data_IF_978224075184
#
_entry.id   IF_978224075184
#
_cell.length_a   1.000
_cell.length_b   1.000
_cell.length_c   1.000
_cell.angle_alpha   90.00
_cell.angle_beta   90.00
_cell.angle_gamma   90.00
#
_symmetry.space_group_name_H-M   'P 1'
#
loop_
_entity.id
_entity.type
_entity.pdbx_description
1 polymer ?
#
# COMPACT_ATOMS: atom_id res chain seq x y z
N UNK A 1 5.64 -26.25 -27.27
CA UNK A 1 5.92 -24.67 -27.03
C UNK A 1 7.23 -24.67 -27.13
N UNK A 2 7.99 -23.46 -28.04
CA UNK A 2 9.73 -23.38 -28.38
C UNK A 2 10.35 -23.01 -27.15
N UNK A 3 11.40 -23.45 -26.56
CA UNK A 3 12.28 -23.21 -25.58
C UNK A 3 12.56 -21.76 -25.22
N UNK A 4 12.30 -20.94 -26.38
CA UNK A 4 13.28 -19.60 -26.43
C UNK A 4 11.85 -19.00 -26.18
N UNK A 5 10.78 -19.03 -25.90
CA UNK A 5 9.92 -18.74 -25.96
C UNK A 5 9.35 -18.43 -24.76
N UNK A 6 9.37 -19.74 -23.68
CA UNK A 6 9.03 -20.51 -22.80
C UNK A 6 10.22 -19.24 -21.83
N UNK A 7 10.95 -19.05 -22.12
CA UNK A 7 12.81 -18.30 -21.52
C UNK A 7 12.36 -17.20 -21.24
N UNK A 8 11.64 -16.09 -22.84
CA UNK A 8 11.16 -15.16 -22.74
C UNK A 8 10.37 -14.56 -21.78
N UNK A 9 9.05 -15.31 -21.60
CA UNK A 9 7.98 -15.17 -20.91
C UNK A 9 8.16 -15.07 -19.70
N UNK A 10 8.99 -16.07 -19.15
CA UNK A 10 9.33 -16.65 -17.48
C UNK A 10 10.01 -15.49 -17.39
N UNK A 11 11.00 -14.62 -17.85
CA UNK A 11 11.94 -13.36 -18.18
C UNK A 11 10.89 -12.59 -18.10
N UNK A 12 9.79 -12.17 -18.35
CA UNK A 12 8.47 -11.06 -18.39
C UNK A 12 7.69 -11.32 -16.73
N UNK A 13 7.67 -12.99 -16.99
CA UNK A 13 6.51 -13.46 -15.54
C UNK A 13 7.15 -12.52 -14.39
N UNK A 14 8.57 -13.01 -13.99
CA UNK A 14 9.46 -12.71 -13.12
C UNK A 14 9.70 -11.08 -12.51
N UNK A 15 9.63 -9.94 -14.20
CA UNK A 15 9.48 -9.23 -13.89
C UNK A 15 8.21 -8.30 -13.89
N UNK A 16 6.90 -8.94 -13.82
CA UNK A 16 6.48 -8.92 -13.68
C UNK A 16 5.36 -9.18 -12.47
N UNK A 17 5.95 -10.14 -11.59
CA UNK A 17 5.79 -11.32 -10.89
C UNK A 17 4.87 -10.25 -9.34
N UNK A 18 4.81 -9.04 -9.50
CA UNK A 18 4.09 -8.00 -8.21
C UNK A 18 2.86 -7.91 -9.00
N UNK A 19 2.25 -8.20 -10.14
CA UNK A 19 1.09 -7.69 -10.65
C UNK A 19 0.58 -8.95 -10.18
N UNK A 20 -0.60 -8.47 -10.17
CA UNK A 20 -2.43 -9.55 -10.51
C UNK A 20 -2.78 -10.22 -11.49
N UNK A 21 -2.37 -9.29 -12.56
CA UNK A 21 -2.90 -9.89 -13.52
C UNK A 21 -1.92 -10.76 -15.05
N UNK A 22 -0.58 -10.82 -14.01
CA UNK A 22 0.46 -11.33 -14.66
C UNK A 22 0.66 -12.71 -15.82
N UNK A 23 -0.24 -13.53 -15.08
CA UNK A 23 -1.04 -14.48 -15.47
C UNK A 23 -1.56 -14.41 -16.95
N UNK A 24 -2.53 -13.17 -17.21
CA UNK A 24 -3.38 -12.72 -17.82
C UNK A 24 -2.31 -12.28 -19.44
N UNK A 25 -1.38 -11.44 -18.57
CA UNK A 25 -0.36 -10.46 -19.61
C UNK A 25 0.26 -11.67 -19.90
N UNK A 26 0.87 -12.58 -19.46
CA UNK A 26 1.78 -13.62 -20.07
C UNK A 26 0.88 -14.47 -20.81
N UNK A 27 -0.45 -14.73 -20.78
CA UNK A 27 -1.35 -15.53 -21.47
C UNK A 27 -1.12 -14.59 -22.83
N UNK A 28 -1.45 -13.51 -22.86
CA UNK A 28 -1.79 -12.53 -24.25
C UNK A 28 -0.63 -12.37 -24.81
N UNK A 29 0.43 -12.27 -24.13
CA UNK A 29 1.71 -12.22 -25.05
C UNK A 29 1.89 -13.50 -25.32
N UNK A 30 2.10 -14.54 -24.74
CA UNK A 30 1.83 -15.59 -25.43
C UNK A 30 1.20 -16.08 -26.78
N UNK A 31 -0.13 -15.48 -26.83
CA UNK A 31 -1.43 -15.50 -27.99
C UNK A 31 -0.27 -14.34 -29.08
N UNK A 32 0.07 -13.08 -28.28
CA UNK A 32 0.87 -12.36 -29.49
C UNK A 32 1.91 -13.07 -30.18
N UNK A 33 3.16 -14.02 -29.32
CA UNK A 33 4.01 -14.33 -29.91
C UNK A 33 3.94 -15.64 -31.11
N UNK A 34 3.27 -16.50 -30.63
CA UNK A 34 1.98 -17.82 -31.27
C UNK A 34 1.97 -17.09 -33.08
N UNK A 35 0.89 -15.97 -32.85
CA UNK A 35 0.16 -15.46 -33.67
C UNK A 35 1.22 -14.56 -34.63
N UNK A 36 2.33 -13.81 -34.22
CA UNK A 36 3.55 -13.70 -35.04
C UNK A 36 4.20 -14.41 -35.31
N UNK A 37 4.88 -15.36 -34.65
CA UNK A 37 5.18 -16.51 -35.40
C UNK A 37 4.67 -17.59 -36.78
N UNK A 38 3.31 -17.71 -36.10
CA UNK A 38 3.01 -18.50 -37.63
C UNK A 38 2.40 -17.41 -38.73
N UNK A 39 2.08 -15.93 -38.48
CA UNK A 39 2.01 -15.07 -39.35
C UNK A 39 3.67 -15.11 -40.19
N UNK A 40 4.38 -15.34 -39.50
CA UNK A 40 6.01 -15.22 -40.63
C UNK A 40 6.35 -16.52 -41.14
N UNK A 41 5.71 -17.26 -40.52
CA UNK A 41 5.95 -18.84 -41.17
C UNK A 41 5.02 -18.99 -42.39
N UNK A 42 3.50 -18.49 -42.74
CA UNK A 42 2.76 -17.89 -43.90
C UNK A 42 3.46 -17.43 -44.41
N UNK A 43 4.52 -16.66 -44.27
CA UNK A 43 5.06 -15.46 -45.28
C UNK A 43 6.66 -16.11 -45.56
N UNK A 44 6.66 -17.62 -45.24
CA UNK A 44 8.01 -18.16 -46.31
C UNK A 44 9.23 -18.41 -45.38
N UNK A 45 9.19 -17.58 -43.89
CA UNK A 45 10.03 -17.85 -43.27
C UNK A 45 10.43 -19.51 -42.49
N UNK A 46 11.92 -19.67 -43.01
CA UNK A 46 12.04 -20.52 -41.95
C UNK A 46 11.45 -20.96 -40.29
N UNK A 47 10.69 -21.88 -39.83
CA UNK A 47 10.57 -21.68 -38.26
C UNK A 47 11.60 -21.34 -37.32
N UNK A 48 12.63 -21.76 -37.73
CA UNK A 48 13.65 -20.95 -36.30
C UNK A 48 13.80 -19.36 -36.42
N UNK A 49 14.13 -19.16 -37.90
CA UNK A 49 14.12 -17.40 -38.36
C UNK A 49 12.93 -16.65 -37.90
N UNK A 50 11.81 -17.40 -37.95
CA UNK A 50 10.43 -16.90 -37.85
C UNK A 50 10.36 -16.76 -36.02
N UNK A 51 10.73 -17.02 -35.21
CA UNK A 51 11.32 -17.39 -33.80
C UNK A 51 11.85 -16.26 -33.26
N UNK A 52 13.16 -15.94 -33.75
CA UNK A 52 14.43 -14.82 -33.68
C UNK A 52 13.87 -13.84 -34.09
N UNK A 53 13.14 -13.82 -34.93
CA UNK A 53 12.49 -12.04 -35.88
C UNK A 53 11.13 -12.17 -35.09
N UNK A 54 10.24 -12.94 -34.19
CA UNK A 54 8.94 -12.79 -33.78
C UNK A 54 9.93 -11.92 -32.34
N UNK A 55 10.65 -12.54 -31.49
CA UNK A 55 11.54 -11.88 -30.06
C UNK A 55 12.10 -10.81 -30.51
N UNK A 56 12.85 -10.63 -31.71
CA UNK A 56 13.04 -9.12 -32.26
C UNK A 56 12.31 -7.77 -32.20
N UNK A 57 10.93 -8.66 -32.58
CA UNK A 57 9.81 -7.30 -33.09
C UNK A 57 9.36 -7.13 -31.88
N UNK A 58 8.81 -8.10 -30.64
CA UNK A 58 8.75 -8.10 -29.57
C UNK A 58 9.28 -6.76 -28.65
N UNK A 59 10.77 -7.28 -28.91
CA UNK A 59 11.47 -6.36 -28.08
C UNK A 59 12.06 -6.78 -27.26
N UNK A 60 12.85 -6.39 -25.89
CA UNK A 60 13.98 -7.06 -25.24
C UNK A 60 12.43 -7.44 -23.70
N UNK A 61 12.72 -8.26 -23.08
CA UNK A 61 11.86 -8.76 -21.99
C UNK A 61 11.58 -7.18 -20.64
N UNK A 62 12.51 -6.62 -20.84
CA UNK A 62 13.00 -5.42 -19.57
C UNK A 62 11.92 -4.16 -20.47
N UNK A 63 11.93 -3.90 -21.63
CA UNK A 63 10.88 -2.75 -22.44
C UNK A 63 9.81 -3.42 -22.52
N UNK A 64 9.31 -4.34 -22.52
CA UNK A 64 7.81 -5.22 -22.42
C UNK A 64 7.36 -4.90 -21.36
N UNK A 65 8.14 -5.64 -20.05
CA UNK A 65 7.63 -5.44 -19.09
C UNK A 65 7.52 -4.10 -18.27
N UNK A 66 8.51 -3.07 -19.16
CA UNK A 66 8.56 -1.61 -18.67
C UNK A 66 7.36 -0.76 -19.20
N UNK A 67 6.59 -1.51 -20.84
CA UNK A 67 5.92 -0.65 -21.42
C UNK A 67 4.53 -1.12 -20.37
N UNK A 68 4.38 -2.10 -19.85
CA UNK A 68 2.99 -2.24 -18.88
C UNK A 68 3.16 -1.62 -17.43
N UNK A 69 4.21 -0.74 -17.24
CA UNK A 69 4.51 0.06 -16.30
C UNK A 69 3.28 1.18 -16.33
N UNK A 70 3.98 1.88 -17.87
CA UNK A 70 3.54 3.13 -18.46
C UNK A 70 2.14 3.53 -19.06
N UNK A 71 1.28 2.81 -18.11
CA UNK A 71 -0.60 3.37 -18.49
C UNK A 71 -1.45 4.57 -18.70
N UNK A 72 -0.19 5.63 -19.46
CA UNK A 72 -0.57 6.62 -19.60
C UNK A 72 -1.43 7.69 -18.53
N UNK A 73 -1.91 7.40 -17.56
CA UNK A 73 -2.36 7.99 -16.67
C UNK A 73 -1.24 8.48 -15.61
N UNK A 74 -0.54 8.32 -15.22
CA UNK A 74 0.42 8.74 -14.73
C UNK A 74 1.05 8.52 -12.90
N UNK A 75 0.99 7.16 -12.49
CA UNK A 75 1.87 6.93 -11.58
C UNK A 75 1.88 5.21 -11.52
N UNK A 76 3.31 4.92 -11.83
CA UNK A 76 3.62 3.43 -11.36
C UNK A 76 4.12 3.35 -9.82
N UNK A 77 3.48 2.58 -8.94
CA UNK A 77 3.89 2.32 -7.73
C UNK A 77 4.30 1.14 -7.63
N UNK A 78 6.08 1.48 -7.63
CA UNK A 78 7.20 0.76 -7.73
C UNK A 78 7.60 0.12 -6.28
N UNK A 79 7.33 -1.10 -6.63
CA UNK A 79 8.36 -1.73 -5.00
C UNK A 79 9.36 -0.92 -4.87
N UNK A 80 10.11 -0.44 -2.74
CA UNK A 80 10.90 0.22 -2.77
C UNK A 80 11.32 -0.56 -1.65
N UNK A 81 12.36 -0.32 -1.02
CA UNK A 81 13.30 -0.26 -0.11
C UNK A 81 12.48 0.13 0.80
N UNK A 82 11.84 1.85 0.94
CA UNK A 82 11.06 2.32 1.70
C UNK A 82 9.53 1.69 1.52
N UNK A 83 9.02 1.23 0.29
CA UNK A 83 7.58 0.74 0.71
C UNK A 83 7.50 -0.66 1.67
N UNK A 84 8.87 -1.76 1.78
CA UNK A 84 8.50 -2.68 2.54
C UNK A 84 9.16 -1.75 3.93
N UNK A 85 9.91 -1.32 4.21
CA UNK A 85 10.02 -0.68 5.61
C UNK A 85 8.76 -0.22 6.43
N UNK A 86 8.10 0.67 5.30
CA UNK A 86 6.75 1.09 5.62
C UNK A 86 5.70 0.08 5.64
N UNK A 87 5.51 -0.98 5.12
CA UNK A 87 5.08 -2.31 5.18
C UNK A 87 5.31 -3.16 6.78
N UNK A 88 6.22 -2.92 7.05
CA UNK A 88 6.80 -3.72 8.42
C UNK A 88 5.89 -2.47 9.68
N UNK A 89 6.37 -1.46 9.57
CA UNK A 89 6.12 -0.12 10.26
C UNK A 89 4.09 -0.56 10.30
N UNK A 90 3.76 -0.75 8.90
CA UNK A 90 2.02 -0.71 9.38
C UNK A 90 2.03 -2.18 10.00
N UNK A 91 3.04 -2.78 9.86
CA UNK A 91 2.23 -4.43 10.69
C UNK A 91 2.69 -3.86 12.49
N UNK A 92 3.68 -3.24 12.89
CA UNK A 92 3.70 -3.21 14.03
C UNK A 92 2.89 -2.09 14.71
N UNK A 93 2.48 -0.92 14.10
CA UNK A 93 1.48 -0.15 14.47
C UNK A 93 0.10 -1.05 14.50
N UNK A 94 -0.39 -1.63 13.62
CA UNK A 94 -1.41 -2.46 13.38
C UNK A 94 -1.51 -3.49 14.99
N UNK A 95 -0.52 -4.31 15.06
CA UNK A 95 -0.48 -4.94 16.40
C UNK A 95 -0.44 -4.07 17.70
N UNK A 96 -0.53 -2.80 17.75
CA UNK A 96 0.25 -1.82 18.88
C UNK A 96 -1.35 -1.65 18.75
N UNK A 97 -2.42 -0.97 17.85
CA UNK A 97 -3.54 -0.64 17.99
C UNK A 97 -4.64 -1.78 18.26
N UNK A 98 -4.33 -2.87 17.77
CA UNK A 98 -5.05 -3.90 18.34
C UNK A 98 -4.74 -4.36 20.32
N UNK A 99 -3.71 -4.09 20.80
CA UNK A 99 -3.35 -4.20 21.97
C UNK A 99 -3.73 -2.46 22.63
N UNK A 100 -3.80 -2.10 22.48
CA UNK A 100 -4.45 -0.54 22.74
C UNK A 100 -5.90 -0.46 22.95
N UNK A 101 -6.72 -0.87 22.00
CA UNK A 101 -7.95 -1.27 22.07
C UNK A 101 -8.77 -2.07 22.61
N UNK A 102 -7.74 -3.52 22.74
CA UNK A 102 -7.79 -4.31 24.40
C UNK A 102 -7.91 -3.85 25.52
N UNK A 103 -6.28 -3.04 25.73
CA UNK A 103 -6.13 -2.99 26.91
C UNK A 103 -7.30 -2.03 27.53
N UNK A 104 -7.13 -0.77 26.85
CA UNK A 104 -8.42 0.19 26.93
C UNK A 104 -9.81 -0.02 27.32
N UNK A 105 -10.20 -1.23 26.39
CA UNK A 105 -11.10 -1.92 26.81
C UNK A 105 -11.51 -2.47 28.24
N UNK A 106 -10.52 -3.41 28.21
CA UNK A 106 -10.64 -4.31 29.43
C UNK A 106 -10.48 -3.10 30.66
N UNK A 107 -9.12 -2.25 30.48
CA UNK A 107 -9.50 -1.27 31.54
C UNK A 107 -10.92 0.04 32.17
N UNK A 108 -11.67 -0.04 30.73
CA UNK A 108 -12.63 0.83 31.29
C UNK A 108 -13.86 -0.06 31.76
N UNK A 109 -13.74 -1.62 31.26
CA UNK A 109 -15.20 -2.34 32.02
C UNK A 109 -14.43 -2.95 33.57
N UNK A 110 -13.08 -2.86 33.83
CA UNK A 110 -12.39 -3.46 35.35
C UNK A 110 -11.32 -2.50 35.61
N UNK A 111 -11.50 -1.03 36.03
CA UNK A 111 -11.23 0.12 36.37
C UNK A 111 -9.91 -0.34 37.81
N UNK A 112 -10.25 -1.17 38.43
CA UNK A 112 -9.56 -1.75 39.39
C UNK A 112 -8.58 -2.91 39.26
N UNK A 113 -8.53 -2.94 38.42
CA UNK A 113 -7.85 -4.76 38.06
C UNK A 113 -6.45 -4.24 37.12
N UNK A 114 -5.44 -4.89 37.50
CA UNK A 114 -4.05 -5.52 36.94
C UNK A 114 -3.91 -4.31 35.39
N UNK A 115 -5.01 -4.68 34.35
CA UNK A 115 -5.05 -4.57 33.52
C UNK A 115 -5.24 -2.85 33.26
N UNK A 116 -6.04 -2.30 34.06
CA UNK A 116 -6.20 -0.95 34.26
C UNK A 116 -4.47 -0.27 34.69
N UNK A 117 -3.57 -0.71 35.08
CA UNK A 117 -2.93 -0.28 35.98
C UNK A 117 -1.95 -0.39 34.26
N UNK A 118 -2.24 -1.59 33.71
CA UNK A 118 -0.54 -1.73 32.33
C UNK A 118 -1.25 -0.99 31.73
N UNK A 119 -2.53 -0.29 31.72
CA UNK A 119 -3.38 0.20 30.41
C UNK A 119 -2.94 1.73 30.44
N UNK A 120 -1.89 2.69 31.70
CA UNK A 120 -1.51 3.62 32.19
C UNK A 120 0.17 3.56 31.01
N UNK A 121 0.56 2.54 31.58
CA UNK A 121 1.50 2.57 30.95
C UNK A 121 2.30 2.37 29.14
N UNK A 122 0.65 1.48 28.96
CA UNK A 122 0.25 0.94 27.01
C UNK A 122 -0.44 2.64 26.19
N UNK A 123 -0.76 3.54 27.15
CA UNK A 123 -1.20 4.55 26.40
C UNK A 123 -0.28 5.56 26.11
N UNK A 124 0.85 5.36 26.58
CA UNK A 124 2.33 5.91 26.72
C UNK A 124 3.03 5.69 25.40
N UNK A 125 2.20 4.38 24.39
CA UNK A 125 2.49 3.74 23.61
C UNK A 125 1.62 4.73 22.19
N UNK A 126 0.55 5.48 22.52
CA UNK A 126 -0.28 5.78 21.40
C UNK A 126 0.95 6.45 20.28
N UNK A 127 1.16 7.46 20.95
CA UNK A 127 1.98 8.27 20.06
C UNK A 127 3.64 7.17 19.63
N UNK A 128 3.81 6.08 19.76
CA UNK A 128 5.02 5.32 18.86
C UNK A 128 3.65 4.80 17.40
N UNK A 129 2.32 4.19 18.34
CA UNK A 129 1.85 3.80 17.27
C UNK A 129 0.89 4.29 15.96
N UNK A 130 0.59 5.46 16.65
CA UNK A 130 0.90 6.95 15.68
C UNK A 130 1.84 7.45 14.64
N UNK A 131 3.01 6.93 15.22
CA UNK A 131 4.53 7.23 14.93
C UNK A 131 4.42 6.41 13.47
N UNK A 132 4.12 5.30 13.67
CA UNK A 132 4.35 4.18 13.33
C UNK A 132 3.25 4.07 12.15
N UNK A 133 2.10 4.91 11.99
CA UNK A 133 0.94 4.41 11.22
C UNK A 133 1.50 5.85 10.09
N UNK A 134 1.98 7.04 10.74
CA UNK A 134 2.20 7.93 9.62
C UNK A 134 3.84 7.58 8.66
N UNK A 135 4.85 6.76 9.50
CA UNK A 135 5.33 6.37 8.92
C UNK A 135 5.23 5.70 7.44
N UNK A 136 4.71 4.27 7.79
CA UNK A 136 3.38 3.76 6.75
C UNK A 136 3.05 4.44 5.72
N UNK A 137 2.43 5.51 6.16
CA UNK A 137 1.57 6.87 5.09
C UNK A 137 2.56 7.24 4.17
N UNK A 138 3.50 7.49 4.93
CA UNK A 138 4.74 8.49 4.15
C UNK A 138 5.03 7.22 3.19
N UNK A 139 5.57 6.12 3.68
CA UNK A 139 6.04 5.39 2.47
C UNK A 139 5.46 4.99 1.55
N UNK A 140 4.04 4.65 1.75
CA UNK A 140 3.15 4.36 1.01
C UNK A 140 3.30 5.75 -0.59
N UNK A 141 3.00 7.08 0.11
CA UNK A 141 3.27 7.91 -1.07
C UNK A 141 4.37 8.14 -1.05
N UNK A 142 5.69 7.87 -0.71
CA UNK A 142 6.72 7.79 -1.87
C UNK A 142 6.60 6.75 -2.80
N UNK A 143 6.10 5.56 -3.12
CA UNK A 143 5.62 5.09 -4.36
C UNK A 143 5.11 5.42 -5.82
N UNK A 144 4.58 6.48 -5.02
CA UNK A 144 4.03 7.09 -6.64
C UNK A 144 5.09 8.18 -7.02
N UNK A 145 4.90 7.34 -8.42
CA UNK A 145 5.98 8.11 -9.56
C UNK A 145 5.46 9.66 -10.04
N UNK A 146 5.64 10.69 -9.62
CA UNK A 146 4.56 11.63 -10.51
C UNK A 146 3.42 12.15 -10.07
N UNK A 147 3.26 13.26 -9.75
CA UNK A 147 3.47 14.46 -9.36
C UNK A 147 2.57 13.81 -8.30
N UNK A 148 2.91 13.77 -6.91
CA UNK A 148 1.68 13.68 -5.91
C UNK A 148 0.41 14.53 -5.84
N UNK A 149 -0.21 13.61 -6.30
CA UNK A 149 -1.84 14.41 -6.04
C UNK A 149 -1.92 15.18 -5.19
N UNK A 150 -2.82 16.28 -5.21
CA UNK A 150 -2.78 17.53 -3.72
C UNK A 150 -3.17 16.26 -2.50
N UNK A 151 -4.50 15.28 -2.37
CA UNK A 151 -4.50 14.54 -2.02
C UNK A 151 -3.89 13.70 -1.06
N UNK A 152 -2.51 13.18 -1.64
CA UNK A 152 -1.77 12.13 -0.99
C UNK A 152 -0.65 13.35 -0.24
N UNK A 153 0.21 14.49 -1.03
CA UNK A 153 0.05 15.23 -0.22
C UNK A 153 -0.46 16.08 1.17
N UNK A 154 -1.66 16.19 0.98
CA UNK A 154 -2.40 15.96 1.83
C UNK A 154 -2.78 15.62 3.09
N UNK A 155 -2.63 14.01 2.54
CA UNK A 155 -2.88 12.77 3.34
C UNK A 155 -1.32 12.95 4.02
N UNK A 156 0.41 12.66 3.49
CA UNK A 156 1.08 12.83 4.17
C UNK A 156 1.50 13.72 5.50
N UNK A 157 1.66 15.13 4.62
CA UNK A 157 0.96 16.03 5.98
C UNK A 157 0.31 16.09 6.71
N UNK A 158 -0.91 15.21 6.91
CA UNK A 158 -1.90 15.02 7.76
C UNK A 158 -1.20 14.38 8.93
N UNK A 159 -0.84 13.12 8.21
CA UNK A 159 0.11 11.48 9.17
C UNK A 159 1.44 12.78 10.08
N UNK A 160 1.92 13.51 9.06
CA UNK A 160 3.08 13.91 9.99
C UNK A 160 3.11 14.62 11.13
N UNK A 161 1.56 16.00 10.54
CA UNK A 161 1.15 16.75 11.72
C UNK A 161 0.32 15.73 12.90
N UNK A 162 -0.03 14.42 12.34
CA UNK A 162 -1.14 13.65 13.65
C UNK A 162 0.25 13.49 14.95
N UNK A 163 0.96 13.28 14.23
CA UNK A 163 2.37 12.21 14.92
C UNK A 163 2.30 13.36 15.89
N UNK A 164 2.89 14.49 15.48
CA UNK A 164 3.85 15.74 16.24
C UNK A 164 2.34 15.95 17.21
N UNK A 165 1.33 16.19 16.46
CA UNK A 165 0.05 16.25 18.25
C UNK A 165 0.19 15.19 18.92
N UNK A 166 0.40 14.25 18.09
CA UNK A 166 -0.14 12.85 19.54
C UNK A 166 1.49 12.92 20.18
N UNK A 167 2.89 12.84 20.00
CA UNK A 167 4.04 13.35 20.65
C UNK A 167 3.29 14.87 21.75
N UNK A 168 2.95 15.90 21.27
CA UNK A 168 3.33 16.75 22.39
C UNK A 168 1.63 17.22 22.88
N UNK A 169 1.06 16.70 22.73
CA UNK A 169 -0.46 16.84 23.58
C UNK A 169 -1.15 15.22 23.28
N UNK A 170 -0.71 14.33 24.12
CA UNK A 170 -1.06 12.77 23.89
C UNK A 170 -2.19 13.17 24.17
N UNK A 171 -3.43 13.72 25.45
CA UNK A 171 -4.21 13.91 25.73
C UNK A 171 -5.00 14.80 25.39
N UNK A 172 -4.91 15.18 23.58
CA UNK A 172 -5.51 16.09 22.55
C UNK A 172 -6.25 14.78 21.96
N UNK A 173 -6.29 13.42 22.38
CA UNK A 173 -7.60 12.30 20.93
C UNK A 173 -8.13 13.04 20.34
N UNK A 174 -8.98 14.10 20.58
CA UNK A 174 -10.04 14.81 19.76
C UNK A 174 -9.22 15.05 18.61
N UNK A 175 -7.96 15.41 18.66
CA UNK A 175 -7.39 16.00 17.31
C UNK A 175 -6.54 15.57 17.00
N UNK A 176 -5.26 15.14 17.01
CA UNK A 176 -4.71 14.09 17.02
C UNK A 176 -5.42 12.64 16.13
N UNK A 177 -6.55 11.92 16.12
CA UNK A 177 -7.15 10.88 15.55
C UNK A 177 -8.06 11.22 14.07
N UNK A 178 -8.57 12.72 14.14
CA UNK A 178 -9.15 12.70 13.43
C UNK A 178 -8.04 13.03 12.27
N UNK A 179 -6.74 13.49 12.84
CA UNK A 179 -5.75 13.81 11.33
C UNK A 179 -5.17 12.43 10.59
N UNK A 180 -5.11 11.34 11.84
CA UNK A 180 -4.73 10.03 11.41
C UNK A 180 -5.31 9.36 10.40
N UNK A 181 -6.46 9.57 10.98
CA UNK A 181 -7.94 9.19 10.08
C UNK A 181 -7.93 10.10 8.58
N UNK A 182 -7.93 11.09 8.34
CA UNK A 182 -7.91 11.86 7.05
C UNK A 182 -6.75 11.23 6.04
N UNK A 183 -5.59 11.39 7.14
CA UNK A 183 -4.59 10.66 6.19
C UNK A 183 -4.54 9.56 5.85
N UNK A 184 -5.19 8.16 6.80
CA UNK A 184 -5.13 7.03 6.23
C UNK A 184 -6.36 7.08 5.30
N UNK A 185 -7.26 7.45 5.23
CA UNK A 185 -8.33 7.37 4.66
C UNK A 185 -7.73 8.02 2.70
N UNK A 186 -7.93 9.28 3.02
CA UNK A 186 -6.61 9.76 1.98
C UNK A 186 -5.99 9.02 1.21
N UNK A 187 -4.86 8.28 1.90
CA UNK A 187 -3.92 7.62 1.55
C UNK A 187 -4.58 6.23 0.55
N UNK A 188 -5.75 5.83 1.84
CA UNK A 188 -6.33 4.15 0.85
C UNK A 188 -7.26 5.17 -0.37
N UNK A 189 -7.39 5.99 -0.47
CA UNK A 189 -8.25 6.80 -1.50
C UNK A 189 -7.74 6.78 -2.61
N UNK A 190 -6.53 7.48 -2.43
CA UNK A 190 -5.38 7.84 -3.45
C UNK A 190 -4.49 6.37 -4.29
N UNK A 191 -4.60 5.57 -3.09
CA UNK A 191 -3.96 4.13 -3.48
C UNK A 191 -4.83 3.54 -4.99
N UNK A 192 -6.68 3.74 -4.11
CA UNK A 192 -7.40 3.04 -4.98
C UNK A 192 -7.75 3.61 -6.31
N UNK A 193 -7.53 4.57 -6.37
CA UNK A 193 -7.33 5.71 -7.93
C UNK A 193 -6.67 5.31 -8.27
N UNK A 194 -5.47 5.14 -8.24
CA UNK A 194 -4.02 4.89 -9.08
C UNK A 194 -3.84 3.38 -9.24
N UNK A 195 -4.74 2.74 -9.74
CA UNK A 195 -4.44 1.17 -10.05
C UNK A 195 -3.41 0.51 -9.47
N UNK A 196 -3.36 0.72 -8.03
CA UNK A 196 -2.08 0.32 -7.52
C UNK A 196 -2.87 -1.33 -7.09
N UNK A 197 -1.73 -1.87 -7.78
CA UNK A 197 -2.33 -3.35 -7.58
C UNK A 197 -1.95 -4.53 -6.67
N UNK A 198 -2.17 -3.34 -5.32
CA UNK A 198 -2.13 -3.78 -3.68
C UNK A 198 -3.56 -4.49 -3.64
N UNK A 199 -3.19 -5.91 -2.78
CA UNK A 199 -4.36 -6.61 -2.53
C UNK A 199 -4.80 -6.20 -1.14
N UNK A 200 -5.49 -5.01 -1.35
CA UNK A 200 -5.90 -4.47 -0.21
C UNK A 200 -7.65 -4.34 -0.68
N UNK A 201 -8.53 -5.58 -0.33
CA UNK A 201 -10.04 -5.53 -0.23
C UNK A 201 -10.48 -4.35 -0.48
N UNK A 202 -11.54 -3.88 -0.94
CA UNK A 202 -12.45 -3.48 -0.99
C UNK A 202 -13.22 -2.83 0.41
N UNK A 203 -13.79 -3.92 0.84
CA UNK A 203 -13.56 -3.83 2.62
C UNK A 203 -13.03 -2.76 3.46
N UNK A 204 -11.66 -3.52 3.41
CA UNK A 204 -10.65 -2.63 3.90
C UNK A 204 -10.62 -1.35 3.77
N UNK A 205 -10.47 -0.76 2.74
CA UNK A 205 -10.55 0.34 2.49
C UNK A 205 -11.76 0.96 2.47
N UNK A 206 -13.07 0.07 2.53
CA UNK A 206 -14.57 0.79 3.19
C UNK A 206 -14.40 1.32 4.38
N UNK A 207 -13.93 0.05 5.20
CA UNK A 207 -13.90 -0.47 6.77
C UNK A 207 -12.60 1.30 7.16
N UNK A 208 -11.77 2.03 6.56
CA UNK A 208 -10.89 2.67 6.52
C UNK A 208 -11.81 4.07 6.44
N UNK A 209 -12.75 4.39 5.12
CA UNK A 209 -13.88 5.43 4.98
C UNK A 209 -14.88 5.51 5.89
N UNK A 210 -15.18 4.64 6.52
CA UNK A 210 -16.76 4.18 7.11
C UNK A 210 -16.27 4.35 8.92
N UNK A 211 -14.75 3.99 9.20
CA UNK A 211 -14.49 4.62 10.45
C UNK A 211 -15.34 5.81 10.82
N UNK A 212 -14.74 7.11 9.99
CA UNK A 212 -14.74 8.38 10.12
C UNK A 212 -15.79 9.29 9.81
N UNK A 213 -16.71 9.05 8.84
CA UNK A 213 -17.78 9.50 8.52
C UNK A 213 -18.76 9.82 9.35
N UNK A 214 -19.01 8.52 10.20
CA UNK A 214 -20.30 9.01 11.54
C UNK A 214 -19.55 9.01 13.05
N UNK A 215 -18.10 8.51 13.10
CA UNK A 215 -17.81 8.39 14.62
C UNK A 215 -17.47 10.26 15.17
N UNK A 216 -16.61 10.88 13.58
CA UNK A 216 -15.56 11.67 14.08
C UNK A 216 -17.14 13.23 14.89
N UNK A 217 -18.37 13.17 13.36
CA UNK A 217 -19.00 14.19 13.66
C UNK A 217 -19.78 14.07 15.57
N UNK A 218 -20.03 12.34 15.54
CA UNK A 218 -20.83 11.87 16.52
C UNK A 218 -19.70 12.09 18.05
N UNK A 219 -18.69 11.82 17.58
CA UNK A 219 -17.67 12.06 19.26
C UNK A 219 -17.83 13.58 19.44
N UNK A 220 -17.58 14.57 18.69
CA UNK A 220 -17.18 15.92 18.80
C UNK A 220 -18.77 15.95 19.29
N UNK A 221 -19.77 16.21 18.28
CA UNK A 221 -20.88 16.62 18.99
C UNK A 221 -21.10 16.13 19.90
N UNK A 222 -21.03 14.84 21.08
CA UNK A 222 -21.03 14.28 22.18
C UNK A 222 -20.03 14.71 23.07
N UNK A 223 -19.02 14.79 22.58
CA UNK A 223 -18.37 15.93 23.22
C UNK A 223 -18.53 17.22 23.62
N UNK A 224 -19.06 18.16 22.64
CA UNK A 224 -19.56 19.18 22.94
C UNK A 224 -20.66 19.03 24.04
N UNK A 225 -21.82 18.59 23.70
CA UNK A 225 -23.00 18.45 24.45
C UNK A 225 -22.92 17.65 25.38
N UNK A 226 -22.39 17.12 25.71
CA UNK A 226 -22.06 16.04 26.92
C UNK A 226 -20.94 15.03 27.11
N UNK A 227 -20.17 15.92 27.65
CA UNK A 227 -18.73 15.35 28.00
C UNK A 227 -19.23 14.56 29.27
N UNK A 228 -19.99 13.82 29.58
CA UNK A 228 -20.07 13.00 30.78
C UNK A 228 -20.39 11.80 29.85
N UNK A 229 -20.65 11.68 28.41
CA UNK A 229 -21.33 10.37 27.81
C UNK A 229 -19.89 10.16 26.79
N UNK A 230 -19.24 10.90 26.79
CA UNK A 230 -18.50 10.70 25.86
C UNK A 230 -17.70 9.29 26.16
N UNK A 231 -17.76 9.34 27.30
CA UNK A 231 -17.34 7.64 28.23
C UNK A 231 -17.96 6.37 27.34
N UNK A 232 -19.24 6.53 26.98
CA UNK A 232 -20.50 5.56 26.33
C UNK A 232 -20.34 4.73 25.33
N UNK A 233 -18.97 4.83 24.43
CA UNK A 233 -19.29 4.75 23.06
C UNK A 233 -17.75 2.98 23.12
N UNK A 234 -17.77 2.68 24.02
CA UNK A 234 -16.44 1.67 24.27
C UNK A 234 -16.29 0.31 23.04
N UNK A 235 -17.22 -0.16 22.73
CA UNK A 235 -17.60 -0.98 21.91
C UNK A 235 -17.29 -0.38 20.70
N UNK A 236 -17.60 0.76 20.39
CA UNK A 236 -16.97 1.30 18.83
C UNK A 236 -15.62 1.75 19.00
N UNK A 237 -15.05 2.03 19.58
CA UNK A 237 -13.79 2.66 19.83
C UNK A 237 -12.73 1.03 19.63
N UNK A 238 -13.04 0.10 20.03
CA UNK A 238 -12.63 -1.26 20.09
C UNK A 238 -12.80 -1.62 18.30
N UNK A 239 -13.97 -1.77 18.39
CA UNK A 239 -14.40 -1.88 16.58
C UNK A 239 -13.17 -1.40 15.85
N UNK A 240 -12.99 0.36 15.93
CA UNK A 240 -12.46 1.21 15.47
C UNK A 240 -10.50 0.59 15.58
N UNK A 241 -10.25 0.47 16.80
CA UNK A 241 -9.01 0.25 16.46
C UNK A 241 -8.77 -1.45 16.24
N UNK A 242 -9.56 -2.13 16.29
CA UNK A 242 -9.52 -3.50 15.43
C UNK A 242 -9.51 -3.44 14.05
N UNK A 243 -10.09 -2.74 13.52
CA UNK A 243 -10.21 -2.63 12.00
C UNK A 243 -9.10 -1.81 11.30
N UNK A 244 -8.80 -0.34 12.42
CA UNK A 244 -7.85 -0.47 11.86
C UNK A 244 -6.53 -0.78 11.81
N UNK A 245 -6.08 -1.93 13.22
CA UNK A 245 -5.08 -2.69 13.27
C UNK A 245 -4.79 -3.73 12.30
N UNK A 246 -6.31 -4.44 12.21
CA UNK A 246 -6.25 -5.28 11.03
C UNK A 246 -6.07 -4.81 9.47
N UNK A 247 -6.83 -3.66 9.28
CA UNK A 247 -6.47 -2.61 7.86
C UNK A 247 -4.61 -2.73 7.23
N UNK A 248 -4.02 -2.17 8.68
CA UNK A 248 -2.79 -1.98 8.28
C UNK A 248 -2.13 -2.97 8.35
N UNK A 249 -1.91 -4.37 9.29
CA UNK A 249 -1.54 -5.26 8.96
C UNK A 249 -1.79 -6.18 7.64
N UNK A 250 -2.93 -6.35 7.14
CA UNK A 250 -3.06 -6.52 5.86
C UNK A 250 -2.14 -5.97 4.74
N UNK A 251 -1.92 -4.41 4.70
CA UNK A 251 -1.56 -3.78 4.01
C UNK A 251 0.21 -3.84 4.20
N UNK A 252 -0.03 -3.58 5.04
CA UNK A 252 1.95 -4.08 5.96
C UNK A 252 2.30 -4.90 5.27
N UNK A 253 1.61 -6.17 5.52
CA UNK A 253 1.92 -7.49 4.97
C UNK A 253 2.00 -7.48 3.38
N UNK A 254 0.65 -7.06 2.51
CA UNK A 254 1.48 -6.77 1.48
C UNK A 254 3.12 -6.21 0.89
N UNK A 255 2.93 -5.04 1.68
CA UNK A 255 3.77 -3.96 1.23
C UNK A 255 5.26 -5.01 1.75
N UNK A 256 5.23 -6.05 2.74
CA UNK A 256 6.79 -6.16 3.27
C UNK A 256 6.93 -7.46 2.29
N UNK A 257 5.78 -7.96 1.41
CA UNK A 257 5.69 -9.32 0.78
C UNK A 257 6.81 -8.91 -0.83
N UNK A 258 6.64 -7.51 -0.90
CA UNK A 258 7.11 -7.30 -2.13
C UNK A 258 9.18 -7.57 -2.33
N UNK A 259 9.14 -7.95 -3.40
CA UNK A 259 10.40 -8.48 -3.86
C UNK A 259 11.08 -7.26 -4.91
N UNK A 260 11.50 -6.75 -3.92
CA UNK A 260 12.40 -5.31 -4.58
C UNK A 260 13.64 -5.90 -5.64
N UNK A 261 13.40 -5.12 -6.91
CA UNK A 261 14.65 -5.61 -7.96
C UNK A 261 15.81 -4.70 -6.95
N UNK A 262 16.82 -5.54 -7.16
CA UNK A 262 17.89 -5.18 -5.93
C UNK A 262 18.86 -4.26 -6.58
N UNK A 263 18.98 -3.86 -8.04
CA UNK A 263 19.57 -3.00 -9.24
C UNK A 263 18.47 -1.95 -10.20
N UNK A 264 18.78 -0.88 -10.18
CA UNK A 264 18.60 -0.51 -11.37
C UNK A 264 19.11 -1.00 -12.17
N UNK A 265 18.13 -0.97 -13.80
CA UNK A 265 18.73 -1.30 -14.71
C UNK A 265 20.14 -0.86 -14.89
N UNK A 266 21.50 -1.15 -15.55
CA UNK A 266 22.30 -0.54 -15.51
C UNK A 266 22.15 0.05 -16.84
N UNK A 267 21.74 1.41 -16.73
CA UNK A 267 21.94 1.91 -17.94
C UNK A 267 23.38 2.38 -18.42
N UNK A 268 23.67 1.26 -19.40
CA UNK A 268 24.84 1.17 -20.19
C UNK A 268 25.45 2.38 -21.04
N UNK A 269 25.69 2.91 -20.35
CA UNK A 269 25.77 4.60 -20.52
C UNK A 269 27.33 4.45 -21.53
N UNK A 270 27.53 3.48 -21.78
CA UNK A 270 28.56 3.23 -23.15
C UNK A 270 28.17 3.47 -24.50
N UNK A 271 26.91 3.13 -24.72
CA UNK A 271 26.02 3.12 -26.05
C UNK A 271 25.96 4.57 -26.53
N UNK A 272 25.99 5.55 -25.22
CA UNK A 272 25.77 7.05 -25.89
C UNK A 272 26.74 8.11 -25.85
N UNK A 273 28.32 7.49 -25.99
CA UNK A 273 29.35 7.94 -26.65
C UNK A 273 29.91 7.90 -28.06
N UNK A 274 29.03 7.14 -28.94
CA UNK A 274 29.24 6.63 -30.29
C UNK A 274 28.27 7.32 -31.35
N UNK A 275 27.88 8.36 -31.45
CA UNK A 275 27.03 9.12 -32.19
C UNK A 275 27.68 10.57 -32.19
#
# INVERSE_FOLDING_TARGET
MNETYQLYLQSIEKELAWRQDVGDIVDELHDHLSSSHERLISMGLNPSEAVDRTICEMGSPEAVASSFLDDGYGGVAYPSRSSRAGGLAFIVAGLMWLSLGLSWSFSYYRPASWVAVLNSYWSGLVSVAVLLTSLGVISLASRLARPVTAMLRFGSASAALAAVVAIVCQDSAPVWAPLLGASTALSALAYNKSFCVLRISSAVLTSLKFWFLPTLPLQLTIGLIRPQVADGAPLGWLAGFALLGISLIKTGSALSSEHCRISPPEVDLAQTSAN
#
